data_IF_377117868089
#
_entry.id   IF_377117868089
#
_cell.length_a   1.000
_cell.length_b   1.000
_cell.length_c   1.000
_cell.angle_alpha   90.00
_cell.angle_beta   90.00
_cell.angle_gamma   90.00
#
_symmetry.space_group_name_H-M   'P 1'
#
loop_
_entity.id
_entity.type
_entity.pdbx_description
1 polymer ?
#
# COMPACT_ATOMS: atom_id res chain seq x y z
N UNK A 1 -9.29 3.36 -1.14
CA UNK A 1 -9.10 1.95 -0.35
C UNK A 1 -7.16 2.48 -0.33
N UNK A 2 -6.46 2.80 -1.32
CA UNK A 2 -5.02 2.89 -1.28
C UNK A 2 -4.81 3.71 0.25
N UNK A 3 -5.54 4.84 0.70
CA UNK A 3 -5.05 5.67 1.42
C UNK A 3 -5.53 5.10 3.27
N UNK A 4 -6.48 3.99 2.80
CA UNK A 4 -6.90 3.36 4.28
C UNK A 4 -5.73 2.26 3.65
N UNK A 5 -5.02 2.08 3.55
CA UNK A 5 -3.98 0.67 3.31
C UNK A 5 -3.01 1.58 3.78
N UNK A 6 -2.29 2.23 3.08
CA UNK A 6 -1.52 3.00 4.15
C UNK A 6 -2.01 3.93 5.41
N UNK A 7 -2.38 4.02 5.37
CA UNK A 7 -3.16 4.38 6.68
C UNK A 7 -2.90 3.24 8.35
N UNK A 8 -3.55 2.32 7.49
CA UNK A 8 -3.33 1.59 8.39
C UNK A 8 -1.38 0.53 8.52
N UNK A 9 -0.71 0.86 7.67
CA UNK A 9 0.33 0.53 7.60
C UNK A 9 1.38 1.39 8.24
N UNK A 10 0.99 2.19 8.22
CA UNK A 10 1.73 3.90 8.94
C UNK A 10 1.63 3.60 10.69
N UNK A 11 0.41 2.66 10.73
CA UNK A 11 0.26 2.56 12.53
C UNK A 11 0.97 1.31 13.18
N UNK A 12 1.37 0.42 12.00
CA UNK A 12 2.02 -0.46 12.43
C UNK A 12 3.60 -0.81 11.90
N UNK A 13 4.14 0.50 11.84
CA UNK A 13 5.26 0.46 11.57
C UNK A 13 5.89 1.58 12.04
N UNK A 14 7.49 1.37 12.68
CA UNK A 14 8.10 1.96 13.54
C UNK A 14 8.51 3.36 12.26
N UNK A 15 9.02 3.49 10.75
CA UNK A 15 8.87 4.64 10.49
C UNK A 15 8.04 5.10 9.06
N UNK A 16 7.03 5.63 9.65
CA UNK A 16 5.71 5.74 8.97
C UNK A 16 5.95 6.32 7.11
N UNK A 17 6.97 7.10 7.74
CA UNK A 17 7.49 8.70 6.59
C UNK A 17 8.02 7.26 4.98
N UNK A 18 8.47 6.17 5.33
CA UNK A 18 9.09 5.48 4.63
C UNK A 18 8.24 4.40 3.70
N UNK A 19 6.92 4.44 4.39
CA UNK A 19 6.10 3.60 3.47
C UNK A 19 5.97 4.46 2.18
N UNK A 20 6.12 3.14 1.20
CA UNK A 20 5.81 3.81 -0.24
C UNK A 20 4.86 2.27 -0.81
N UNK A 21 3.36 2.61 -0.99
CA UNK A 21 2.44 1.67 -2.11
C UNK A 21 2.82 1.70 -3.42
N UNK A 22 3.56 0.84 -4.24
CA UNK A 22 3.38 1.15 -5.86
C UNK A 22 2.07 0.22 -6.04
N UNK A 23 0.80 0.23 -7.19
CA UNK A 23 -0.49 -0.03 -7.34
C UNK A 23 -0.03 -0.74 -9.06
N UNK A 24 -0.15 -1.98 -9.30
CA UNK A 24 -0.12 -2.88 -10.22
C UNK A 24 -1.45 -3.17 -10.98
N UNK A 25 -1.85 -3.10 -11.62
CA UNK A 25 -3.24 -4.22 -12.28
C UNK A 25 -2.65 -5.32 -13.15
N UNK A 26 -2.90 -6.36 -12.58
CA UNK A 26 -2.20 -7.99 -12.84
C UNK A 26 -3.07 -8.50 -13.90
N UNK A 27 -4.55 -7.94 -14.02
CA UNK A 27 -5.39 -8.82 -14.43
C UNK A 27 -6.88 -7.58 -14.51
N UNK A 28 -7.43 -7.77 -15.45
CA UNK A 28 -9.03 -6.44 -15.48
C UNK A 28 -9.67 -7.13 -14.66
N UNK A 29 -9.72 -7.07 -13.50
CA UNK A 29 -10.37 -7.37 -12.04
C UNK A 29 -9.12 -7.65 -11.05
N UNK A 30 -8.03 -7.57 -11.07
CA UNK A 30 -7.22 -7.64 -10.04
C UNK A 30 -5.76 -6.48 -10.06
N UNK A 31 -5.88 -6.10 -8.74
CA UNK A 31 -4.91 -5.16 -8.72
C UNK A 31 -3.93 -5.73 -7.49
N UNK A 32 -2.92 -5.28 -7.22
CA UNK A 32 -1.40 -5.74 -6.99
C UNK A 32 -1.09 -4.27 -6.19
N UNK A 33 -0.84 -4.37 -4.81
CA UNK A 33 -0.47 -3.55 -3.94
C UNK A 33 0.67 -3.71 -3.44
N UNK A 34 1.59 -3.22 -3.71
CA UNK A 34 3.44 -3.37 -3.33
C UNK A 34 3.55 -2.52 -2.08
N UNK A 35 4.02 -3.01 -1.05
CA UNK A 35 4.55 -2.06 -0.01
C UNK A 35 5.97 -1.97 0.32
N UNK A 36 6.68 -1.24 0.15
CA UNK A 36 8.39 -0.77 0.25
C UNK A 36 8.74 -0.12 1.64
#
# INVERSE_FOLDING_TARGET
MKELLEYMVKELVDSPDDVDIEEEEEDEKTIIFKLK
#
